data_IF_413308861139
#
_entry.id   IF_413308861139
#
_cell.length_a   1.000
_cell.length_b   1.000
_cell.length_c   1.000
_cell.angle_alpha   90.00
_cell.angle_beta   90.00
_cell.angle_gamma   90.00
#
_symmetry.space_group_name_H-M   'P 1'
#
loop_
_entity.id
_entity.type
_entity.pdbx_description
1 polymer ?
#
# COMPACT_ATOMS: atom_id res chain seq x y z
N UNK A 1 -3.00 0.73 -9.66
CA UNK A 1 -4.16 0.50 -9.90
C UNK A 1 -4.85 -0.14 -9.26
N UNK A 2 -4.77 -1.31 -9.21
CA UNK A 2 -6.06 -2.60 -8.40
C UNK A 2 -6.36 -2.34 -7.39
N UNK A 3 -6.08 -1.55 -6.38
CA UNK A 3 -5.90 -1.40 -4.92
C UNK A 3 -6.77 -0.15 -4.61
N UNK A 4 -6.73 0.87 -5.61
CA UNK A 4 -7.13 2.16 -6.05
C UNK A 4 -8.89 1.67 -6.53
N UNK A 5 -8.36 1.01 -7.86
CA UNK A 5 -9.95 0.36 -7.89
C UNK A 5 -10.68 -0.16 -7.01
N UNK A 6 -10.25 -1.35 -6.38
CA UNK A 6 -11.22 -1.87 -5.30
C UNK A 6 -11.87 -0.95 -4.16
N UNK A 7 -10.64 -0.12 -3.71
CA UNK A 7 -11.82 1.03 -2.48
C UNK A 7 -12.45 2.13 -3.52
N UNK A 8 -12.28 2.39 -4.76
CA UNK A 8 -12.81 3.40 -4.93
C UNK A 8 -14.04 2.85 -5.06
N UNK A 9 -14.69 1.50 -5.94
CA UNK A 9 -15.69 0.90 -5.88
C UNK A 9 -16.35 0.90 -4.84
N UNK A 10 -15.44 0.85 -3.63
CA UNK A 10 -16.30 0.50 -2.25
C UNK A 10 -16.79 1.70 -1.52
N UNK A 11 -16.41 2.67 -1.84
CA UNK A 11 -16.38 3.90 -1.14
C UNK A 11 -16.51 4.83 -1.86
N UNK A 12 -16.59 5.16 -3.00
CA UNK A 12 -16.75 5.96 -4.28
C UNK A 12 -16.41 7.61 -3.72
N UNK A 13 -15.36 7.11 -3.03
CA UNK A 13 -14.53 8.92 -2.72
C UNK A 13 -12.67 8.25 -2.75
N UNK A 14 -12.87 9.41 -4.08
CA UNK A 14 -10.67 8.91 -4.59
C UNK A 14 -9.95 9.38 -3.88
N UNK A 15 -10.04 10.01 -2.52
CA UNK A 15 -9.76 10.47 -1.45
C UNK A 15 -9.25 9.28 -0.37
N UNK A 16 -10.20 9.26 0.00
CA UNK A 16 -10.77 7.79 0.57
C UNK A 16 -9.56 6.51 0.21
N UNK A 17 -10.01 6.54 -1.17
CA UNK A 17 -9.42 5.34 -1.93
C UNK A 17 -8.10 5.27 -2.25
N UNK A 18 -7.30 6.39 -1.97
CA UNK A 18 -6.01 6.73 -2.74
C UNK A 18 -5.21 6.45 -0.86
N UNK A 19 -5.85 7.29 0.32
CA UNK A 19 -5.15 6.84 1.68
C UNK A 19 -5.42 5.38 2.25
N UNK A 20 -6.48 4.51 1.79
CA UNK A 20 -6.65 3.24 2.09
C UNK A 20 -5.14 2.35 1.06
N UNK A 21 -5.38 2.42 -0.12
CA UNK A 21 -4.30 1.87 -1.31
C UNK A 21 -2.67 2.37 -0.32
N UNK A 22 -2.22 3.77 -0.37
CA UNK A 22 -0.69 3.94 -0.34
C UNK A 22 -0.75 3.44 1.43
N UNK A 23 -1.53 3.46 2.30
CA UNK A 23 -1.21 3.05 3.50
C UNK A 23 -1.34 1.61 3.58
N UNK A 24 -2.03 0.90 2.69
CA UNK A 24 -1.66 -1.20 2.26
C UNK A 24 -0.75 -1.30 2.19
N UNK A 25 -0.11 -0.41 0.60
CA UNK A 25 1.18 -1.00 -0.13
C UNK A 25 2.28 -0.20 1.06
N UNK A 26 2.50 0.41 1.88
CA UNK A 26 3.48 1.10 3.08
C UNK A 26 3.63 -0.13 3.79
N UNK A 27 2.46 -0.93 4.39
CA UNK A 27 2.08 -1.86 5.40
C UNK A 27 2.92 -3.36 4.77
N UNK A 28 2.72 -3.50 3.35
CA UNK A 28 2.75 -4.57 2.28
C UNK A 28 4.72 -4.47 2.17
N UNK A 29 4.70 -3.56 2.00
CA UNK A 29 6.20 -2.84 2.05
C UNK A 29 7.61 -2.96 3.17
N UNK A 30 7.15 -2.63 4.41
CA UNK A 30 7.34 -3.00 5.86
C UNK A 30 7.74 -4.63 5.81
N UNK A 31 6.46 -5.05 5.71
CA UNK A 31 6.10 -7.01 5.81
C UNK A 31 7.28 -7.55 4.97
N UNK A 32 7.48 -6.99 3.51
CA UNK A 32 8.41 -7.64 2.71
C UNK A 32 9.68 -7.17 3.08
N UNK A 33 10.31 -6.47 3.89
CA UNK A 33 11.25 -6.11 3.93
C UNK A 33 11.89 -6.43 5.48
N UNK A 34 10.68 -7.09 6.29
CA UNK A 34 10.98 -7.66 7.60
C UNK A 34 10.81 -9.24 7.38
N UNK A 35 10.46 -9.68 6.44
CA UNK A 35 10.43 -11.52 5.83
C UNK A 35 11.57 -11.28 4.81
N UNK A 36 12.76 -10.10 3.97
CA UNK A 36 14.06 -10.30 3.14
C UNK A 36 14.74 -10.68 4.32
N UNK A 37 15.37 -11.76 4.15
CA UNK A 37 16.14 -12.56 4.64
C UNK A 37 17.27 -11.38 4.43
N UNK A 38 18.61 -10.79 4.94
CA UNK A 38 19.79 -10.09 4.76
C UNK A 38 20.54 -11.04 3.59
N UNK A 39 20.43 -9.91 2.90
CA UNK A 39 20.88 -10.61 1.32
C UNK A 39 22.32 -10.89 0.84
N UNK A 40 22.26 -12.16 1.20
CA UNK A 40 23.12 -12.74 0.28
C UNK A 40 23.27 -12.15 -1.59
N UNK A 41 24.36 -11.60 -1.64
CA UNK A 41 24.38 -10.42 -2.39
C UNK A 41 23.85 -11.18 -4.07
N UNK A 42 23.96 -12.54 -4.54
CA UNK A 42 23.24 -13.04 -5.58
C UNK A 42 21.92 -13.28 -5.24
N UNK A 43 21.04 -13.22 -4.79
CA UNK A 43 19.76 -13.34 -4.93
C UNK A 43 18.35 -12.37 -4.87
N UNK A 44 18.23 -11.96 -5.87
CA UNK A 44 17.12 -10.75 -6.61
C UNK A 44 15.86 -11.27 -5.73
N UNK A 45 15.64 -12.40 -5.41
CA UNK A 45 14.28 -13.00 -4.92
C UNK A 45 13.66 -12.55 -3.48
N UNK A 46 14.69 -11.65 -2.48
CA UNK A 46 14.34 -11.32 -1.86
C UNK A 46 14.06 -10.05 -1.36
N UNK A 47 13.28 -9.60 -2.90
CA UNK A 47 12.53 -8.10 -2.48
C UNK A 47 11.17 -8.32 -3.84
N UNK A 48 10.52 -9.50 -3.98
CA UNK A 48 9.33 -9.88 -4.14
C UNK A 48 8.50 -9.69 -3.35
N UNK A 49 7.07 -8.88 -3.52
CA UNK A 49 6.06 -8.27 -2.57
C UNK A 49 5.94 -9.45 -1.89
N UNK A 50 5.59 -9.99 -0.80
CA UNK A 50 4.93 -10.50 -0.02
C UNK A 50 3.27 -10.51 -0.23
N UNK A 51 3.12 -10.36 -0.88
CA UNK A 51 0.99 -10.21 -1.32
C UNK A 51 0.34 -11.49 -0.35
N UNK A 52 0.81 -12.93 -0.38
CA UNK A 52 0.08 -14.09 0.20
C UNK A 52 0.02 -13.65 1.92
N UNK A 53 1.36 -12.93 2.30
CA UNK A 53 1.38 -12.71 3.96
C UNK A 53 0.80 -11.57 4.23
N UNK A 54 0.53 -10.81 3.08
CA UNK A 54 -0.40 -10.06 3.02
C UNK A 54 -1.38 -9.78 3.24
N UNK A 55 -2.47 -11.03 2.92
CA UNK A 55 -3.67 -10.90 2.67
C UNK A 55 -4.87 -9.87 4.04
N UNK A 56 -4.72 -10.36 5.19
CA UNK A 56 -5.30 -9.00 6.24
C UNK A 56 -5.36 -7.78 6.24
N UNK A 57 -3.91 -7.64 5.31
CA UNK A 57 -3.31 -5.84 5.13
C UNK A 57 -4.19 -5.48 3.97
N UNK A 58 -4.25 -6.53 2.87
CA UNK A 58 -5.07 -5.89 2.07
C UNK A 58 -6.79 -5.91 2.38
N UNK A 59 -7.28 -6.80 2.85
CA UNK A 59 -8.43 -7.08 3.38
C UNK A 59 -9.33 -6.01 4.46
N UNK A 60 -8.27 -5.60 5.19
CA UNK A 60 -8.98 -4.80 6.59
C UNK A 60 -7.88 -3.86 6.40
N UNK A 61 -7.46 -2.90 5.69
CA UNK A 61 -6.53 -1.86 5.70
C UNK A 61 -7.03 -1.05 6.92
N UNK A 62 -5.56 -0.74 7.92
CA UNK A 62 -5.78 0.52 8.14
C UNK A 62 -5.45 1.92 7.90
N UNK A 63 -6.32 2.64 7.90
CA UNK A 63 -5.54 3.93 7.07
C UNK A 63 -4.54 4.71 7.89
N UNK A 64 -3.70 4.85 7.76
CA UNK A 64 -2.39 5.52 8.53
C UNK A 64 -1.73 7.05 7.62
N UNK A 65 -1.87 6.66 6.62
CA UNK A 65 -2.04 8.34 5.66
C UNK A 65 -3.01 9.14 5.11
N UNK A 66 -3.10 10.21 5.31
CA UNK A 66 -4.19 10.78 5.22
C UNK A 66 -3.67 12.29 3.94
N UNK A 67 -4.69 12.38 3.08
CA UNK A 67 -4.35 13.13 1.77
C UNK A 67 -4.49 14.37 2.01
N UNK A 68 -3.72 15.36 2.17
CA UNK A 68 -3.50 16.91 2.31
C UNK A 68 -4.46 17.43 1.16
N UNK A 69 -5.44 18.26 0.97
CA UNK A 69 -5.81 18.74 -0.07
C UNK A 69 -5.12 20.17 -0.27
N UNK A 70 -4.19 20.53 -1.09
CA UNK A 70 -3.23 21.64 -1.66
C UNK A 70 -4.07 22.67 -2.22
N UNK A 71 -4.35 23.48 -1.82
CA UNK A 71 -5.30 24.79 -2.47
C UNK A 71 -4.54 25.61 -3.20
N UNK A 72 -3.36 25.67 -3.24
CA UNK A 72 -2.43 25.90 -3.76
C UNK A 72 -2.25 25.67 -5.40
N UNK A 73 -3.11 24.74 -5.80
CA UNK A 73 -3.20 23.94 -7.32
C UNK A 73 -3.72 24.37 -8.16
N UNK A 74 -4.78 25.48 -8.21
CA UNK A 74 -6.25 26.43 -8.64
C UNK A 74 -5.42 27.84 -8.60
N UNK A 75 -4.32 28.07 -8.39
CA UNK A 75 -3.49 29.45 -9.15
C UNK A 75 -3.03 29.24 -10.61
#
# INVERSE_FOLDING_TARGET
SALILAWFHKENNLICACEKAISIIHQILLKTLELAKPISIHNTCGNELCLVESKTIIESAKTIFYAVLNEKCNS
#
